data_IF_248716287974
#
_entry.id   IF_248716287974
#
_cell.length_a   1.000
_cell.length_b   1.000
_cell.length_c   1.000
_cell.angle_alpha   90.00
_cell.angle_beta   90.00
_cell.angle_gamma   90.00
#
_symmetry.space_group_name_H-M   'P 1'
#
loop_
_entity.id
_entity.type
_entity.pdbx_description
1 polymer ?
#
# COMPACT_ATOMS: atom_id res chain seq x y z
N UNK A 1 13.85 -2.26 1.66
CA UNK A 1 13.38 -2.07 0.02
C UNK A 1 13.00 -3.21 -0.30
N UNK A 2 11.79 -4.23 0.62
CA UNK A 2 11.38 -5.38 -0.51
C UNK A 2 9.54 -4.76 -0.88
N UNK A 3 9.42 -3.95 -1.62
CA UNK A 3 7.89 -3.92 -1.58
C UNK A 3 7.54 -4.89 -1.76
N UNK A 4 7.31 -6.36 -1.54
CA UNK A 4 6.76 -7.09 -1.33
C UNK A 4 5.14 -7.23 -1.51
N UNK A 5 4.12 -7.73 -2.25
CA UNK A 5 2.36 -7.71 -1.99
C UNK A 5 2.31 -8.88 -1.28
N UNK A 6 2.97 -9.65 -0.73
CA UNK A 6 3.00 -10.56 0.60
C UNK A 6 3.18 -9.96 1.58
N UNK A 7 4.16 -8.75 1.36
CA UNK A 7 3.67 -7.90 3.14
C UNK A 7 2.36 -7.24 3.65
N UNK A 8 2.26 -7.18 4.74
CA UNK A 8 1.33 -6.63 5.39
C UNK A 8 1.15 -5.28 5.32
N UNK A 9 -0.23 -4.65 5.06
CA UNK A 9 -0.40 -3.26 5.14
C UNK A 9 0.13 -2.36 6.25
N UNK A 10 0.04 -2.86 7.57
CA UNK A 10 1.06 -2.03 8.41
C UNK A 10 2.33 -1.90 8.21
N UNK A 11 3.29 -3.34 7.92
CA UNK A 11 4.32 -3.10 7.16
C UNK A 11 5.17 -1.94 6.16
N UNK A 12 3.92 -2.11 5.31
CA UNK A 12 4.35 -0.99 4.08
C UNK A 12 3.78 -0.01 4.90
N UNK A 13 3.35 0.43 5.96
CA UNK A 13 3.26 1.88 6.76
C UNK A 13 4.37 2.37 7.47
N UNK A 14 4.60 0.90 8.10
CA UNK A 14 6.56 1.73 8.90
C UNK A 14 7.65 1.75 7.50
N UNK A 15 7.65 0.88 6.66
CA UNK A 15 8.05 1.32 5.36
C UNK A 15 7.83 2.72 4.67
N UNK A 16 7.14 2.93 4.54
CA UNK A 16 6.56 4.39 3.62
C UNK A 16 5.19 5.21 4.05
N UNK A 17 5.08 5.64 5.09
CA UNK A 17 4.33 5.98 5.57
C UNK A 17 3.07 6.91 4.76
N UNK A 18 3.72 7.51 3.65
CA UNK A 18 2.87 8.11 2.84
C UNK A 18 1.65 7.07 1.81
N UNK A 19 2.37 5.85 1.84
CA UNK A 19 1.24 4.80 1.31
C UNK A 19 -0.39 4.98 2.29
N UNK A 20 -0.32 4.96 3.62
CA UNK A 20 -1.13 5.40 4.09
C UNK A 20 -2.70 5.87 3.78
N UNK A 21 -2.11 7.30 2.94
CA UNK A 21 -3.71 7.69 2.17
C UNK A 21 -3.85 7.15 1.34
N UNK A 22 -3.23 6.20 0.30
CA UNK A 22 -3.59 5.38 -0.67
C UNK A 22 -4.32 4.28 0.08
N UNK A 23 -4.00 3.51 0.84
CA UNK A 23 -4.97 2.41 1.98
C UNK A 23 -5.90 2.99 2.06
N UNK A 24 -5.95 4.43 2.57
CA UNK A 24 -7.23 4.93 3.76
C UNK A 24 -8.49 5.23 2.22
N UNK A 25 -7.83 5.45 0.89
CA UNK A 25 -8.41 6.23 0.07
C UNK A 25 -9.06 5.13 -0.78
N UNK A 26 -8.45 3.58 -0.15
CA UNK A 26 -9.06 2.60 -0.93
C UNK A 26 -9.96 1.62 -0.02
N UNK A 27 -10.05 2.40 1.09
CA UNK A 27 -10.45 1.75 2.52
C UNK A 27 -10.15 0.22 2.51
N UNK A 28 -9.13 0.13 2.67
CA UNK A 28 -8.23 -1.41 2.69
C UNK A 28 -7.88 -1.18 4.30
N UNK A 29 -8.76 -2.02 5.29
CA UNK A 29 -8.52 -2.78 6.63
C UNK A 29 -7.33 -3.34 7.04
N UNK A 30 -6.52 -1.81 7.58
CA UNK A 30 -5.24 -2.13 8.10
C UNK A 30 -5.10 -2.50 9.08
N UNK A 31 -6.35 -2.97 10.30
CA UNK A 31 -6.59 -3.56 11.36
C UNK A 31 -6.87 -5.33 11.21
N UNK A 32 -6.84 -5.90 10.13
CA UNK A 32 -7.01 -7.22 9.81
C UNK A 32 -5.63 -7.79 10.03
N UNK A 33 -5.05 -7.61 11.04
CA UNK A 33 -4.21 -8.16 11.74
C UNK A 33 -3.09 -9.26 11.15
N UNK A 34 -2.02 -9.02 9.78
CA UNK A 34 -0.88 -9.92 9.40
C UNK A 34 -1.83 -10.37 8.17
N UNK A 35 -3.09 -9.93 7.31
CA UNK A 35 -3.25 -10.32 6.18
C UNK A 35 -1.76 -9.58 5.23
N UNK A 36 -1.62 -9.97 4.19
CA UNK A 36 -0.78 -9.63 2.84
C UNK A 36 -1.85 -8.40 2.15
N UNK A 37 -0.91 -7.72 1.30
CA UNK A 37 -1.60 -6.50 0.13
C UNK A 37 -2.70 -7.20 -0.91
N UNK A 38 -2.05 -8.27 -0.64
CA UNK A 38 -3.11 -9.08 -2.00
C UNK A 38 -4.04 -9.26 -1.53
N UNK A 39 -3.48 -10.23 -0.39
CA UNK A 39 -5.30 -10.96 -0.21
C UNK A 39 -6.35 -9.23 0.38
N UNK A 40 -6.18 -8.32 0.83
CA UNK A 40 -6.91 -7.48 1.14
C UNK A 40 -7.16 -7.00 -0.03
N UNK A 41 -6.60 -7.06 -0.79
CA UNK A 41 -6.96 -6.36 -2.40
C UNK A 41 -7.82 -7.20 -3.09
N UNK A 42 -7.36 -8.73 -3.31
CA UNK A 42 -8.41 -9.73 -3.40
C UNK A 42 -9.84 -9.33 -2.94
N UNK A 43 -9.74 -9.69 -1.52
CA UNK A 43 -11.18 -9.41 -1.02
C UNK A 43 -12.23 -8.08 -0.87
N UNK A 44 -11.46 -7.01 -1.43
CA UNK A 44 -12.00 -5.75 -2.28
C UNK A 44 -12.32 -6.04 -3.65
N UNK A 45 -12.28 -6.94 -3.73
CA UNK A 45 -12.40 -7.10 -5.53
C UNK A 45 -11.76 -6.34 -6.27
N UNK A 46 -10.21 -5.50 -5.37
CA UNK A 46 -9.40 -4.49 -6.02
C UNK A 46 -8.31 -5.31 -6.96
N UNK A 47 -7.85 -4.46 -8.02
CA UNK A 47 -6.47 -4.74 -8.96
C UNK A 47 -5.84 -4.78 -8.20
N UNK A 48 -5.20 -5.94 -7.50
CA UNK A 48 -4.27 -5.54 -6.81
C UNK A 48 -2.21 -4.49 -7.26
N UNK A 49 -2.64 -5.07 -9.22
CA UNK A 49 -1.52 -4.18 -9.94
C UNK A 49 -1.92 -2.01 -10.44
N UNK A 50 -3.51 -2.20 -9.52
CA UNK A 50 -3.40 -1.01 -9.67
C UNK A 50 -2.96 0.30 -8.64
N UNK A 51 -3.59 -1.00 -7.35
CA UNK A 51 -3.02 -0.22 -6.24
C UNK A 51 -1.46 -0.58 -6.18
N UNK A 52 -0.75 -1.60 -6.69
CA UNK A 52 0.74 -1.25 -6.31
C UNK A 52 1.20 -0.23 -7.13
N UNK A 53 0.46 0.01 -8.17
CA UNK A 53 0.79 1.58 -9.53
C UNK A 53 0.88 2.75 -8.24
N UNK A 54 -0.47 2.74 -7.47
CA UNK A 54 -0.92 4.20 -6.81
C UNK A 54 0.16 3.94 -5.85
N UNK A 55 0.44 3.13 -5.05
CA UNK A 55 1.60 3.31 -4.15
C UNK A 55 2.97 3.82 -4.61
N UNK A 56 3.43 2.89 -5.63
CA UNK A 56 4.31 3.47 -6.11
C UNK A 56 4.63 4.28 -6.52
N UNK A 57 3.75 5.56 -7.22
CA UNK A 57 3.40 6.41 -7.57
C UNK A 57 3.39 7.50 -6.54
N UNK A 58 3.12 7.50 -5.42
CA UNK A 58 2.69 7.78 -4.07
C UNK A 58 4.24 8.22 -3.95
N UNK A 59 4.96 7.18 -3.87
CA UNK A 59 6.59 6.94 -3.14
C UNK A 59 7.40 7.66 -3.94
N UNK A 60 7.07 7.48 -5.16
CA UNK A 60 8.18 8.35 -6.39
C UNK A 60 7.46 9.97 -6.21
N UNK A 61 6.61 10.41 -5.85
CA UNK A 61 6.21 11.74 -5.47
C UNK A 61 6.65 11.95 -5.05
N UNK A 62 6.81 11.51 -3.77
CA UNK A 62 7.35 12.03 -2.28
C UNK A 62 8.78 12.29 -2.94
N UNK A 63 9.77 11.56 -3.28
CA UNK A 63 10.88 11.46 -3.57
C UNK A 63 11.51 12.73 -4.22
N UNK A 64 10.80 13.23 -5.34
CA UNK A 64 10.32 13.73 -6.50
C UNK A 64 10.48 15.09 -5.53
N UNK A 65 9.41 15.03 -5.16
CA UNK A 65 9.20 16.45 -4.01
C UNK A 65 10.22 17.23 -3.03
N UNK A 66 11.23 17.03 -2.97
CA UNK A 66 12.12 17.36 -1.85
C UNK A 66 12.57 18.93 -2.74
N UNK A 67 12.24 19.88 -2.38
CA UNK A 67 12.91 21.41 -3.26
C UNK A 67 12.90 21.92 -2.51
#
# INVERSE_FOLDING_TARGET
MNCDLHNSIPDWIIEYPETTAVFAELRLDTNCGGKSLEYVCLQKELSVRDVMKKLQNTISSVQDGTE
#
